data_IF_946139076226
#
_entry.id   IF_946139076226
#
_cell.length_a   1.000
_cell.length_b   1.000
_cell.length_c   1.000
_cell.angle_alpha   90.00
_cell.angle_beta   90.00
_cell.angle_gamma   90.00
#
_symmetry.space_group_name_H-M   'P 1'
#
loop_
_entity.id
_entity.type
_entity.pdbx_description
1 polymer ?
#
# COMPACT_ATOMS: atom_id res chain seq x y z
N UNK A 1 -5.24 -18.56 14.67
CA UNK A 1 -5.64 -20.00 13.65
C UNK A 1 -4.02 -20.86 13.87
N UNK A 2 -4.55 -22.27 13.35
CA UNK A 2 -3.58 -22.97 13.12
C UNK A 2 -2.97 -22.79 11.92
N UNK A 3 -1.97 -22.62 11.46
CA UNK A 3 -1.17 -22.76 9.88
C UNK A 3 -0.46 -23.63 10.27
N UNK A 4 -0.27 -24.65 9.78
CA UNK A 4 0.88 -25.80 9.57
C UNK A 4 1.21 -26.57 11.10
N UNK A 5 0.28 -26.10 12.18
CA UNK A 5 0.00 -26.86 13.14
C UNK A 5 0.54 -25.83 14.39
N UNK A 6 1.55 -24.65 13.64
CA UNK A 6 1.75 -23.45 14.55
C UNK A 6 0.61 -22.79 14.48
N UNK A 7 0.29 -22.45 16.44
CA UNK A 7 -0.54 -20.96 16.16
C UNK A 7 0.46 -20.00 15.93
N UNK A 8 -0.54 -19.09 15.09
CA UNK A 8 -0.23 -17.85 14.60
C UNK A 8 -1.37 -16.63 15.63
N UNK A 9 -0.84 -15.95 16.29
CA UNK A 9 -1.71 -15.20 17.00
C UNK A 9 -1.60 -13.55 15.99
N UNK A 10 -2.80 -13.87 14.75
CA UNK A 10 -2.64 -12.82 13.96
C UNK A 10 -3.04 -11.69 14.65
N UNK A 11 -3.78 -11.32 15.20
CA UNK A 11 -4.72 -10.03 16.16
C UNK A 11 -3.41 -9.85 17.26
N UNK A 12 -2.69 -10.58 17.71
CA UNK A 12 -1.28 -10.38 18.49
C UNK A 12 -0.45 -9.44 17.79
N UNK A 13 -0.20 -9.94 16.87
CA UNK A 13 0.45 -9.74 15.53
C UNK A 13 0.76 -8.04 15.03
N UNK A 14 -0.57 -8.27 14.70
CA UNK A 14 -1.33 -7.19 14.23
C UNK A 14 -0.73 -6.13 15.24
N UNK A 15 -1.31 -6.05 16.45
CA UNK A 15 -1.30 -5.19 17.76
C UNK A 15 -0.04 -4.81 17.68
N UNK A 16 0.66 -6.14 17.82
CA UNK A 16 2.24 -5.20 17.87
C UNK A 16 2.90 -4.88 17.33
N UNK A 17 2.59 -4.71 15.62
CA UNK A 17 3.07 -4.13 14.82
C UNK A 17 2.42 -2.52 14.93
N UNK A 18 1.10 -2.41 14.70
CA UNK A 18 0.59 -0.60 15.40
C UNK A 18 0.90 -0.05 16.57
N UNK A 19 1.62 -0.81 17.59
CA UNK A 19 2.05 -0.25 18.46
C UNK A 19 3.49 -0.33 18.56
N UNK A 20 4.20 -1.03 17.93
CA UNK A 20 5.58 -0.65 18.21
C UNK A 20 6.11 -0.18 16.61
N UNK A 21 5.87 -0.31 15.40
CA UNK A 21 5.85 0.21 14.27
C UNK A 21 5.18 1.45 14.03
N UNK A 22 4.34 2.36 15.01
CA UNK A 22 3.20 3.24 14.54
C UNK A 22 3.83 4.67 13.42
N UNK A 23 5.33 4.77 13.75
CA UNK A 23 6.02 5.44 12.67
C UNK A 23 6.21 4.71 11.24
N UNK A 24 6.15 3.57 11.21
CA UNK A 24 5.69 3.06 9.74
C UNK A 24 4.92 3.18 9.43
N UNK A 25 3.77 2.92 9.62
CA UNK A 25 2.24 2.62 9.75
C UNK A 25 2.00 4.52 8.90
N UNK A 26 2.23 5.13 9.92
CA UNK A 26 1.77 7.02 9.47
C UNK A 26 2.43 7.10 8.26
N UNK A 27 4.09 6.56 8.14
CA UNK A 27 4.44 7.02 7.12
C UNK A 27 4.30 6.18 5.66
N UNK A 28 3.65 5.06 5.50
CA UNK A 28 2.78 4.75 4.83
C UNK A 28 1.82 5.31 4.58
N UNK A 29 0.91 5.73 5.40
CA UNK A 29 -0.57 6.76 5.23
C UNK A 29 -0.04 7.73 4.70
N UNK A 30 1.27 8.46 5.02
CA UNK A 30 1.82 9.38 4.34
C UNK A 30 1.98 9.70 2.90
N UNK A 31 3.10 8.70 2.17
CA UNK A 31 3.53 8.25 1.53
C UNK A 31 2.57 7.56 0.57
N UNK A 32 1.80 6.95 0.80
CA UNK A 32 -0.20 6.62 -0.20
C UNK A 32 -0.74 7.91 -0.72
N UNK A 33 -0.68 8.99 0.42
CA UNK A 33 -1.19 10.04 0.09
C UNK A 33 -0.99 11.06 -0.89
N UNK A 34 0.29 11.06 -0.66
CA UNK A 34 1.32 11.91 -1.69
C UNK A 34 1.41 10.93 -2.95
N UNK A 35 1.42 9.94 -3.10
CA UNK A 35 1.42 8.43 -4.32
C UNK A 35 -0.02 9.21 -4.81
N UNK A 36 -1.14 9.24 -3.95
CA UNK A 36 -2.55 9.44 -4.94
C UNK A 36 -2.94 10.58 -5.19
N UNK A 37 -2.05 11.85 -4.64
CA UNK A 37 -2.11 13.03 -5.43
C UNK A 37 -0.94 13.21 -6.76
N UNK A 38 0.21 12.47 -6.45
CA UNK A 38 0.94 12.94 -7.44
C UNK A 38 0.71 11.90 -8.92
N UNK A 39 0.20 10.55 -8.71
CA UNK A 39 -0.82 10.28 -9.24
C UNK A 39 -1.84 10.61 -10.43
N UNK A 40 -3.00 11.15 -9.83
CA UNK A 40 -3.88 12.12 -9.89
C UNK A 40 -3.39 13.26 -11.26
N UNK A 41 -2.34 14.19 -10.40
CA UNK A 41 -1.79 14.76 -11.44
C UNK A 41 -1.18 14.27 -12.50
N UNK A 42 -0.24 13.57 -12.35
CA UNK A 42 0.14 12.86 -13.50
C UNK A 42 -0.38 12.00 -14.72
N UNK A 43 -1.40 11.33 -13.93
CA UNK A 43 -2.64 10.49 -15.09
C UNK A 43 -3.66 11.38 -15.43
N UNK A 44 -4.00 12.84 -15.12
CA UNK A 44 -4.58 14.15 -15.55
C UNK A 44 -3.78 14.99 -16.71
N UNK A 45 -2.41 15.05 -16.59
CA UNK A 45 -1.70 15.43 -17.32
C UNK A 45 -1.37 14.50 -18.35
N UNK A 46 -1.18 13.49 -18.52
CA UNK A 46 -0.52 12.82 -19.42
C UNK A 46 -1.25 11.14 -19.37
N UNK A 47 -2.55 11.18 -19.02
CA UNK A 47 -3.53 9.85 -19.68
C UNK A 47 -3.16 8.85 -18.54
N UNK A 48 -4.32 8.16 -18.34
CA UNK A 48 -4.63 6.99 -18.09
C UNK A 48 -3.66 5.55 -18.38
N UNK A 49 -3.19 5.80 -19.17
CA UNK A 49 -2.28 4.61 -20.60
C UNK A 49 -0.85 4.65 -20.16
N UNK A 50 -0.30 5.72 -19.17
CA UNK A 50 0.84 5.84 -18.80
C UNK A 50 0.80 5.48 -17.48
N UNK A 51 -0.04 4.88 -16.43
CA UNK A 51 -0.05 4.27 -15.96
C UNK A 51 0.35 2.95 -15.62
N UNK A 52 1.91 2.74 -15.12
CA UNK A 52 2.72 1.86 -14.70
C UNK A 52 1.90 0.41 -14.22
N UNK A 53 1.19 1.01 -13.41
CA UNK A 53 0.59 -0.02 -12.29
C UNK A 53 -0.69 -0.52 -13.02
N UNK A 54 -0.50 -1.93 -13.52
CA UNK A 54 -1.67 -2.62 -14.10
C UNK A 54 -2.78 -2.91 -13.38
N UNK A 55 -3.10 -2.77 -12.16
CA UNK A 55 -4.19 -3.00 -11.72
C UNK A 55 -4.55 -1.56 -11.01
N UNK A 56 -3.65 -0.61 -10.64
CA UNK A 56 -4.66 0.68 -10.26
C UNK A 56 -5.05 0.99 -11.70
N UNK A 57 -4.38 1.07 -13.01
CA UNK A 57 -4.68 0.95 -14.29
C UNK A 57 -6.12 0.82 -14.44
N UNK A 58 -6.19 -0.81 -14.41
CA UNK A 58 -7.68 -1.36 -14.93
C UNK A 58 -8.68 -0.80 -13.58
N UNK A 59 -7.87 -0.39 -12.58
CA UNK A 59 -9.38 -0.25 -11.12
C UNK A 59 -10.09 1.30 -11.42
N UNK A 60 -9.03 2.15 -12.35
CA UNK A 60 -9.39 3.76 -12.76
C UNK A 60 -10.17 3.51 -13.34
N UNK A 61 -9.77 2.72 -14.90
CA UNK A 61 -10.50 2.35 -16.04
C UNK A 61 -11.83 1.83 -15.51
N UNK A 62 -12.47 1.02 -14.73
CA UNK A 62 -13.62 0.12 -14.48
C UNK A 62 -14.46 1.40 -13.43
N UNK A 63 -13.75 2.04 -12.44
CA UNK A 63 -14.10 2.82 -11.56
C UNK A 63 -14.35 3.91 -11.30
N UNK A 64 -13.48 5.10 -12.65
CA UNK A 64 -12.89 6.09 -12.40
C UNK A 64 -12.04 6.20 -11.77
N UNK A 65 -10.96 7.39 -12.41
CA UNK A 65 -9.84 7.88 -11.45
C UNK A 65 -9.47 8.31 -10.05
N UNK A 66 -10.04 8.53 -8.84
CA UNK A 66 -10.24 8.79 -8.05
C UNK A 66 -10.50 7.44 -7.32
N UNK A 67 -11.75 6.95 -6.95
CA UNK A 67 -12.43 5.86 -6.98
C UNK A 67 -11.56 3.97 -6.88
N UNK A 68 -11.51 4.38 -8.25
CA UNK A 68 -10.36 3.40 -8.39
C UNK A 68 -8.61 3.24 -8.16
N UNK A 69 -8.22 4.85 -7.93
CA UNK A 69 -6.70 4.84 -7.34
C UNK A 69 -6.74 4.97 -5.71
N UNK A 70 -8.20 5.20 -5.28
CA UNK A 70 -8.25 4.96 -3.63
C UNK A 70 -8.76 3.50 -3.66
N UNK A 71 -9.28 2.59 -4.03
CA UNK A 71 -9.18 1.22 -3.95
C UNK A 71 -8.23 0.71 -4.25
N UNK A 72 -7.01 0.83 -5.43
CA UNK A 72 -5.86 0.06 -5.43
C UNK A 72 -5.15 0.55 -3.95
N UNK A 73 -5.20 1.65 -3.64
CA UNK A 73 -4.60 2.30 -2.24
C UNK A 73 -4.95 1.18 -0.71
N UNK A 74 -6.48 1.09 -1.04
CA UNK A 74 -6.98 0.24 0.14
C UNK A 74 -6.56 -1.33 0.10
N UNK A 75 -6.90 -1.61 -0.89
CA UNK A 75 -5.77 -2.95 -1.11
C UNK A 75 -4.70 -3.63 -0.49
N UNK A 76 -3.72 -2.42 -1.44
CA UNK A 76 -2.58 -2.30 -0.59
C UNK A 76 -2.52 -2.41 0.66
N UNK A 77 -3.14 -1.26 1.59
CA UNK A 77 -3.20 -1.72 2.91
C UNK A 77 -3.74 -2.86 3.31
N UNK A 78 -4.74 -3.05 2.86
CA UNK A 78 -4.87 -4.71 3.76
C UNK A 78 -3.85 -5.86 3.06
N UNK A 79 -3.54 -5.97 2.06
CA UNK A 79 -2.47 -6.52 1.84
C UNK A 79 -1.07 -6.53 3.04
N UNK A 80 -0.45 -5.35 3.38
CA UNK A 80 0.23 -4.85 4.20
C UNK A 80 -0.41 -5.42 5.39
N UNK A 81 -1.46 -5.04 5.93
CA UNK A 81 -2.22 -5.81 7.29
C UNK A 81 -2.50 -7.28 7.17
N UNK A 82 -2.22 -7.75 5.86
CA UNK A 82 -2.65 -9.45 5.76
C UNK A 82 -1.12 -10.27 6.56
N UNK A 83 -0.04 -9.18 5.53
CA UNK A 83 0.92 -9.64 5.69
C UNK A 83 1.84 -9.55 7.08
N UNK A 84 1.79 -8.77 7.79
CA UNK A 84 2.26 -7.93 8.82
C UNK A 84 1.21 -9.38 9.78
N UNK A 85 0.20 -9.33 9.80
CA UNK A 85 -0.61 -10.31 10.87
C UNK A 85 0.21 -11.49 10.67
N UNK A 86 0.70 -12.21 9.76
CA UNK A 86 1.19 -13.73 9.50
C UNK A 86 2.49 -13.52 10.03
N UNK A 87 3.50 -12.86 10.44
CA UNK A 87 4.69 -12.51 10.61
C UNK A 87 5.00 -11.13 11.24
N UNK A 88 5.49 -11.40 12.65
CA UNK A 88 6.18 -10.11 13.17
C UNK A 88 7.30 -9.60 12.50
N UNK A 89 8.39 -9.97 12.36
CA UNK A 89 9.68 -10.39 11.67
C UNK A 89 9.09 -9.49 10.12
N UNK A 90 9.33 -10.36 9.05
CA UNK A 90 8.91 -9.98 8.01
C UNK A 90 7.92 -8.70 7.66
N UNK A 91 6.76 -8.76 8.42
CA UNK A 91 5.96 -8.20 8.44
C UNK A 91 6.52 -5.92 8.16
N UNK A 92 7.31 -5.81 9.31
CA UNK A 92 8.27 -4.96 9.47
C UNK A 92 8.94 -4.49 8.24
N UNK A 93 9.52 -5.23 7.73
CA UNK A 93 10.59 -4.99 6.32
C UNK A 93 9.65 -5.29 5.13
N UNK A 94 8.48 -5.80 4.62
CA UNK A 94 7.25 -5.32 4.05
C UNK A 94 6.63 -4.00 4.00
N UNK A 95 6.01 -3.60 5.30
CA UNK A 95 6.47 -2.26 5.51
C UNK A 95 6.87 -1.33 4.63
N UNK A 96 8.39 -1.64 4.99
CA UNK A 96 9.34 -0.25 4.46
C UNK A 96 9.68 -0.61 3.30
N UNK A 97 9.32 -1.70 2.30
CA UNK A 97 9.19 -2.19 1.05
C UNK A 97 8.50 -1.46 0.15
N UNK A 98 6.83 -1.26 1.03
CA UNK A 98 5.72 -0.52 0.43
C UNK A 98 5.97 1.21 0.76
N UNK A 99 6.57 1.38 1.87
CA UNK A 99 6.97 2.65 1.64
C UNK A 99 7.72 3.41 0.39
N UNK A 100 8.84 2.51 0.54
CA UNK A 100 9.60 3.04 -0.53
C UNK A 100 8.93 2.92 -2.33
N UNK A 101 8.31 1.53 -2.27
CA UNK A 101 7.78 1.65 -3.52
C UNK A 101 6.40 3.19 -3.79
N UNK A 102 5.70 3.27 -2.74
CA UNK A 102 5.08 4.41 -2.56
C UNK A 102 5.81 5.62 -2.71
N UNK A 103 7.26 6.22 -2.60
CA UNK A 103 7.82 7.12 -2.53
C UNK A 103 8.36 6.97 -3.95
N UNK A 104 9.03 5.55 -5.20
CA UNK A 104 9.51 5.71 -5.99
C UNK A 104 8.52 6.32 -6.72
N UNK A 105 7.23 5.66 -6.66
CA UNK A 105 5.73 6.06 -7.73
C UNK A 105 5.99 7.75 -7.61
N UNK A 106 5.61 8.43 -6.73
CA UNK A 106 5.73 10.03 -6.64
C UNK A 106 7.24 10.03 -7.16
N UNK A 107 8.26 9.99 -7.27
CA UNK A 107 9.28 10.28 -7.89
C UNK A 107 9.00 10.57 -9.05
N UNK A 108 8.61 9.00 -9.67
CA UNK A 108 8.19 9.00 -10.93
C UNK A 108 7.68 9.78 -11.81
N UNK A 109 6.18 9.66 -10.99
CA UNK A 109 4.70 10.83 -11.51
C UNK A 109 5.57 12.10 -11.18
N UNK A 110 6.56 12.50 -10.82
CA UNK A 110 7.13 13.90 -11.25
C UNK A 110 8.44 14.57 -11.64
N UNK A 111 8.48 13.48 -12.69
CA UNK A 111 9.58 13.46 -13.83
C UNK A 111 8.96 13.37 -15.27
#
# INVERSE_FOLDING_TARGET
MKILDEEIPLRENLDYSLRRYTAWWLLLLATMILDVVSTVGFVSALGLHKEANALARWLMEALGLLPGLTAAKVLQVFAVTAIVSLNRRVGNLFLMAIVLLNAWAVVINSI
#
